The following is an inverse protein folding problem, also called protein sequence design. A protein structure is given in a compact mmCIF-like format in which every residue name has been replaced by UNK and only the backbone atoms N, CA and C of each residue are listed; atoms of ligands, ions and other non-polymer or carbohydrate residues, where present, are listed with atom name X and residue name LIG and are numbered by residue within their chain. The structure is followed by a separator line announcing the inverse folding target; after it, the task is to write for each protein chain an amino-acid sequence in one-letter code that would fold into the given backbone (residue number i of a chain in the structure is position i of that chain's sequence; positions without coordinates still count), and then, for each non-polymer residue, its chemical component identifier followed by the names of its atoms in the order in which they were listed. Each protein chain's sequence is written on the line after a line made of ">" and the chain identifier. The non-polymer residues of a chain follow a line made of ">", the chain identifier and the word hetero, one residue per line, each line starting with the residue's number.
data_IF_371418158221
#
_entry.id   IF_371418158221
#
_cell.length_a   1.000
_cell.length_b   1.000
_cell.length_c   1.000
_cell.angle_alpha   90.00
_cell.angle_beta   90.00
_cell.angle_gamma   90.00
#
_symmetry.space_group_name_H-M   'P 1'
#
loop_
_entity.id
_entity.type
_entity.pdbx_description
1 polymer ?
#
# COMPACT_ATOMS: atom_id res chain seq x y z
N UNK A 1 21.19 8.99 -52.59
CA UNK A 1 21.55 9.01 -51.24
C UNK A 1 19.87 8.73 -50.93
N UNK A 2 20.17 6.92 -50.57
CA UNK A 2 18.54 6.61 -49.95
C UNK A 2 19.07 6.67 -48.62
N UNK A 3 17.76 7.31 -47.98
CA UNK A 3 17.62 7.32 -46.80
C UNK A 3 16.72 6.49 -46.40
N UNK A 4 17.42 5.58 -45.02
CA UNK A 4 16.83 4.41 -44.44
C UNK A 4 16.06 5.26 -43.45
N UNK A 5 14.71 4.99 -43.44
CA UNK A 5 13.79 5.49 -42.46
C UNK A 5 13.32 3.85 -41.45
N UNK A 6 14.59 3.69 -40.27
CA UNK A 6 14.52 3.01 -39.50
C UNK A 6 13.17 3.15 -38.51
N UNK A 7 12.18 2.13 -39.12
CA UNK A 7 10.96 1.79 -38.26
C UNK A 7 11.10 1.40 -36.69
N UNK A 8 11.05 1.85 -35.56
CA UNK A 8 11.69 1.70 -34.38
C UNK A 8 9.48 0.40 -33.83
N UNK A 9 9.71 -0.85 -33.61
CA UNK A 9 8.91 -1.57 -33.30
C UNK A 9 8.49 -1.60 -32.02
N UNK A 10 7.62 -0.61 -32.19
CA UNK A 10 7.29 -0.63 -30.46
C UNK A 10 6.37 -1.73 -30.17
N UNK A 11 7.17 -3.15 -29.50
CA UNK A 11 5.94 -4.15 -28.84
C UNK A 11 5.47 -3.91 -27.87
N UNK A 12 4.07 -3.80 -27.88
CA UNK A 12 3.10 -3.75 -27.40
C UNK A 12 3.10 -5.02 -26.67
N UNK A 13 3.63 -5.56 -25.79
CA UNK A 13 3.12 -6.17 -24.42
C UNK A 13 1.68 -5.74 -24.22
N UNK A 14 1.03 -7.46 -24.57
CA UNK A 14 -0.25 -7.32 -23.87
C UNK A 14 -0.08 -7.46 -22.49
N UNK A 15 0.01 -6.58 -21.31
CA UNK A 15 -0.53 -6.70 -20.16
C UNK A 15 -1.05 -7.77 -19.39
N UNK A 16 -0.27 -8.61 -19.17
CA UNK A 16 -0.84 -9.67 -18.28
C UNK A 16 -1.98 -9.63 -17.23
N UNK A 17 -3.21 -10.03 -17.22
CA UNK A 17 -4.20 -9.68 -16.43
C UNK A 17 -3.79 -10.33 -14.96
N UNK A 18 -4.62 -9.80 -13.98
CA UNK A 18 -4.46 -10.00 -12.19
C UNK A 18 -4.91 -12.08 -12.59
N UNK A 19 -3.85 -12.32 -11.85
CA UNK A 19 -4.51 -13.77 -11.46
C UNK A 19 -5.54 -13.53 -9.73
N UNK A 20 -6.22 -14.13 -9.67
CA UNK A 20 -7.30 -14.31 -8.32
C UNK A 20 -7.06 -15.71 -7.77
N UNK A 21 -6.52 -16.05 -6.78
CA UNK A 21 -6.60 -16.67 -5.81
C UNK A 21 -7.86 -17.02 -5.52
N UNK A 22 -8.41 -18.37 -6.39
CA UNK A 22 -9.85 -18.94 -6.06
C UNK A 22 -9.93 -20.26 -5.05
N UNK A 23 -8.93 -20.92 -4.74
CA UNK A 23 -9.12 -22.08 -3.96
C UNK A 23 -7.87 -22.68 -3.19
N UNK A 24 -8.54 -23.16 -2.51
CA UNK A 24 -7.01 -23.29 -1.17
C UNK A 24 -7.64 -24.11 0.24
N UNK A 25 -6.98 -24.08 1.19
CA UNK A 25 -7.56 -24.85 2.84
C UNK A 25 -7.87 -23.34 3.63
N UNK A 26 -8.93 -23.62 4.56
CA UNK A 26 -9.26 -22.54 5.69
C UNK A 26 -9.13 -23.34 7.10
N UNK A 27 -8.79 -23.19 7.61
CA UNK A 27 -9.06 -23.46 9.31
C UNK A 27 -9.26 -22.22 10.15
N UNK A 28 -10.69 -22.81 10.91
CA UNK A 28 -11.08 -21.72 11.91
C UNK A 28 -9.85 -21.36 12.69
N UNK A 29 -10.32 -20.72 13.76
CA UNK A 29 -9.04 -20.04 15.07
C UNK A 29 -8.56 -21.14 16.02
N UNK A 30 -7.32 -21.19 15.88
CA UNK A 30 -6.48 -22.00 16.50
C UNK A 30 -5.46 -21.26 17.49
N UNK A 31 -5.94 -20.92 18.03
CA UNK A 31 -5.60 -19.98 19.79
C UNK A 31 -6.99 -18.90 19.97
N UNK A 32 -6.11 -18.10 21.09
CA UNK A 32 -7.43 -16.68 21.51
C UNK A 32 -6.72 -16.06 20.87
N UNK A 33 -7.86 -15.07 20.59
CA UNK A 33 -7.82 -14.00 20.36
C UNK A 33 -8.00 -12.44 21.30
N UNK A 34 -7.68 -11.50 21.22
CA UNK A 34 -7.54 -10.49 22.18
C UNK A 34 -6.80 -9.84 22.64
N UNK A 35 -6.48 -8.46 23.36
CA UNK A 35 -5.42 -8.06 23.47
C UNK A 35 -4.62 -8.79 25.02
N UNK A 36 -3.71 -9.45 24.54
CA UNK A 36 -3.15 -10.18 25.78
C UNK A 36 -2.10 -10.75 25.55
N UNK A 37 -1.16 -10.32 26.58
CA UNK A 37 0.09 -10.25 26.71
C UNK A 37 0.92 -11.66 26.15
N UNK A 38 0.09 -12.74 26.25
CA UNK A 38 0.57 -14.49 25.84
C UNK A 38 -0.25 -14.68 25.06
N UNK A 39 0.31 -14.48 23.48
CA UNK A 39 -0.27 -14.87 22.18
C UNK A 39 0.26 -16.68 21.98
N UNK A 40 -1.26 -17.10 21.71
CA UNK A 40 -1.58 -18.65 22.49
C UNK A 40 -2.09 -18.77 20.93
N UNK A 41 -1.45 -19.01 19.45
CA UNK A 41 -1.50 -18.85 18.57
C UNK A 41 -1.17 -20.90 17.86
N UNK A 42 -1.52 -21.69 17.75
CA UNK A 42 -0.97 -22.60 17.63
C UNK A 42 -0.07 -22.82 15.99
N UNK A 43 -0.79 -22.21 15.42
CA UNK A 43 0.16 -22.15 13.52
C UNK A 43 1.15 -21.45 13.95
N UNK A 44 1.24 -19.96 14.54
CA UNK A 44 2.27 -19.03 15.12
C UNK A 44 3.58 -20.02 15.82
N UNK A 45 3.38 -20.82 16.14
CA UNK A 45 3.84 -21.05 17.54
C UNK A 45 4.78 -22.31 16.70
N UNK A 46 3.91 -23.18 15.46
CA UNK A 46 4.60 -24.07 14.51
C UNK A 46 5.52 -23.36 13.73
N UNK A 47 5.27 -22.36 13.14
CA UNK A 47 5.98 -21.09 12.08
C UNK A 47 7.17 -20.96 12.88
N UNK A 48 7.10 -20.13 14.26
CA UNK A 48 8.00 -20.15 15.00
C UNK A 48 9.51 -21.15 15.20
N UNK A 49 8.82 -22.39 15.47
CA UNK A 49 9.59 -23.79 15.94
C UNK A 49 10.25 -23.97 14.57
N UNK A 50 10.06 -24.02 13.12
CA UNK A 50 10.21 -24.19 12.08
C UNK A 50 9.51 -25.33 11.96
N UNK A 51 8.59 -25.93 12.76
CA UNK A 51 7.59 -27.25 12.49
C UNK A 51 6.30 -27.01 11.87
N UNK A 52 6.43 -25.78 11.11
CA UNK A 52 4.82 -26.06 10.56
C UNK A 52 5.45 -26.52 8.95
N UNK A 53 4.28 -26.96 8.47
CA UNK A 53 4.66 -27.68 6.91
C UNK A 53 3.33 -27.22 6.50
N UNK A 54 3.28 -27.30 4.98
CA UNK A 54 2.38 -27.38 3.75
C UNK A 54 1.22 -28.22 4.54
N UNK A 55 -0.41 -27.55 4.75
CA UNK A 55 -1.23 -28.28 4.64
C UNK A 55 -1.74 -29.05 3.96
N UNK A 56 -2.28 -30.28 4.05
CA UNK A 56 -3.23 -30.88 3.64
C UNK A 56 -4.50 -30.90 4.41
N UNK A 57 -6.05 -31.25 3.24
CA UNK A 57 -7.07 -31.74 3.94
C UNK A 57 -7.06 -32.45 5.24
N UNK A 58 -7.99 -32.04 5.83
CA UNK A 58 -7.86 -33.12 7.09
C UNK A 58 -6.96 -32.84 8.13
N UNK A 59 -6.15 -32.66 7.73
CA UNK A 59 -4.88 -32.16 8.82
C UNK A 59 -5.49 -31.64 10.07
N UNK A 60 -4.89 -31.78 11.27
CA UNK A 60 -5.85 -31.44 12.59
C UNK A 60 -4.68 -30.68 13.30
N UNK A 61 -4.85 -29.49 13.69
CA UNK A 61 -4.01 -28.51 14.44
C UNK A 61 -4.67 -28.52 15.69
N UNK A 62 -3.92 -29.53 16.99
CA UNK A 62 -4.35 -29.06 18.48
C UNK A 62 -4.26 -27.75 18.56
N UNK A 63 -5.59 -27.47 19.35
CA UNK A 63 -5.64 -26.09 19.65
C UNK A 63 -5.38 -26.23 21.31
N UNK A 64 -4.77 -25.31 22.45
CA UNK A 64 -4.16 -25.71 24.19
C UNK A 64 -5.83 -25.52 24.31
N UNK A 65 -6.32 -26.32 25.24
CA UNK A 65 -7.51 -25.73 25.79
C UNK A 65 -8.65 -26.32 25.28
N UNK A 66 -8.62 -26.78 24.01
CA UNK A 66 -9.26 -26.52 23.39
C UNK A 66 -9.70 -28.10 21.84
N UNK A 67 -11.36 -28.35 21.37
CA UNK A 67 -10.95 -29.51 20.33
C UNK A 67 -9.74 -28.52 19.33
N UNK A 68 -9.63 -29.61 18.52
CA UNK A 68 -8.57 -29.97 17.44
C UNK A 68 -9.16 -29.26 16.40
N UNK A 69 -8.13 -28.12 15.26
CA UNK A 69 -9.01 -27.70 14.24
C UNK A 69 -8.79 -28.28 12.99
N UNK A 70 -9.41 -28.92 11.93
CA UNK A 70 -8.99 -29.26 11.15
C UNK A 70 -9.11 -28.42 9.71
N UNK A 71 -7.86 -28.69 8.49
CA UNK A 71 -7.66 -27.86 7.44
C UNK A 71 -8.91 -28.41 6.41
N UNK A 72 -10.09 -27.38 6.22
CA UNK A 72 -11.07 -27.91 5.24
C UNK A 72 -10.80 -27.25 3.69
N UNK A 73 -11.30 -27.63 2.70
CA UNK A 73 -11.31 -26.57 1.52
C UNK A 73 -11.92 -25.76 1.32
N UNK A 74 -11.64 -24.33 1.15
CA UNK A 74 -12.52 -23.21 0.63
C UNK A 74 -12.35 -22.93 -0.84
N UNK A 75 -13.57 -22.16 -1.46
CA UNK A 75 -13.48 -21.83 -2.45
C UNK A 75 -14.06 -20.12 -2.14
N UNK A 76 -13.18 -19.56 -3.26
CA UNK A 76 -13.65 -17.98 -3.23
C UNK A 76 -14.94 -17.70 -4.31
N UNK A 77 -16.21 -16.98 -3.59
CA UNK A 77 -17.26 -16.62 -4.53
C UNK A 77 -17.00 -15.92 -6.16
N UNK A 78 -17.78 -15.60 -6.94
CA UNK A 78 -17.49 -15.22 -7.85
C UNK A 78 -16.93 -13.86 -7.98
N UNK A 79 -17.48 -12.95 -7.10
CA UNK A 79 -16.26 -12.00 -6.92
C UNK A 79 -14.65 -12.09 -6.28
N UNK A 80 -14.38 -13.48 -6.31
CA UNK A 80 -12.81 -13.57 -6.04
C UNK A 80 -12.77 -13.36 -4.33
N UNK A 81 -13.67 -13.20 -3.39
CA UNK A 81 -13.73 -13.31 -2.29
C UNK A 81 -14.18 -14.68 -1.25
N UNK A 82 -13.38 -14.73 -0.43
CA UNK A 82 -13.30 -16.12 0.73
C UNK A 82 -14.35 -15.58 1.88
N UNK A 83 -15.25 -16.11 1.87
CA UNK A 83 -15.86 -15.95 3.37
C UNK A 83 -16.30 -17.37 3.95
N UNK A 84 -16.31 -17.32 5.26
CA UNK A 84 -17.25 -18.39 6.14
C UNK A 84 -16.85 -18.05 7.66
N UNK A 85 -17.01 -18.98 8.51
CA UNK A 85 -16.89 -18.72 9.91
C UNK A 85 -15.65 -18.91 10.36
N UNK A 86 -14.99 -19.65 9.34
CA UNK A 86 -13.37 -20.06 9.65
C UNK A 86 -12.68 -19.17 9.24
N UNK A 87 -13.08 -18.03 9.11
CA UNK A 87 -12.02 -17.12 8.61
C UNK A 87 -12.01 -16.09 9.67
N UNK A 88 -13.19 -16.01 10.58
CA UNK A 88 -13.18 -15.09 11.74
C UNK A 88 -12.27 -15.92 12.33
N UNK A 89 -10.68 -15.24 12.85
CA UNK A 89 -9.68 -15.29 13.71
C UNK A 89 -8.80 -16.96 12.95
N UNK A 90 -9.40 -17.27 12.13
CA UNK A 90 -8.48 -17.91 11.23
C UNK A 90 -7.15 -18.41 10.01
N UNK A 91 -7.02 -19.08 9.44
CA UNK A 91 -6.34 -18.79 8.38
C UNK A 91 -6.70 -19.34 6.90
N UNK A 92 -6.50 -18.74 5.98
CA UNK A 92 -6.33 -19.16 4.81
C UNK A 92 -5.43 -19.76 3.98
N UNK A 93 -4.52 -20.80 3.54
CA UNK A 93 -3.77 -21.28 3.11
C UNK A 93 -4.32 -21.59 1.49
N UNK A 94 -3.65 -20.45 0.58
CA UNK A 94 -3.50 -20.26 -1.26
C UNK A 94 -2.29 -21.18 -2.01
N UNK A 95 -2.41 -21.59 -2.66
CA UNK A 95 -1.39 -21.98 -3.77
C UNK A 95 -1.48 -21.32 -5.10
N UNK A 96 0.04 -20.83 -5.58
CA UNK A 96 0.07 -20.56 -7.11
C UNK A 96 1.17 -21.24 -8.09
N UNK A 97 0.89 -22.14 -8.88
CA UNK A 97 1.89 -22.82 -9.87
C UNK A 97 2.74 -21.14 -10.68
N UNK A 98 3.64 -21.09 -10.80
CA UNK A 98 4.60 -20.34 -11.59
C UNK A 98 5.44 -20.91 -12.46
N UNK A 99 5.55 -20.35 -13.86
CA UNK A 99 6.49 -21.06 -14.68
C UNK A 99 8.10 -20.32 -14.87
N UNK A 100 8.14 -19.70 -14.20
CA UNK A 100 9.27 -19.37 -13.25
C UNK A 100 9.48 -18.35 -12.57
N UNK A 101 10.40 -18.19 -12.44
CA UNK A 101 10.80 -16.86 -10.94
C UNK A 101 10.30 -15.88 -11.69
N UNK A 102 9.69 -14.91 -10.93
CA UNK A 102 9.34 -13.25 -10.98
C UNK A 102 8.76 -12.46 -9.85
N UNK A 103 8.72 -11.60 -10.07
CA UNK A 103 7.78 -10.63 -9.37
C UNK A 103 6.40 -10.05 -9.52
N UNK A 104 5.68 -10.33 -8.71
CA UNK A 104 4.27 -9.95 -8.74
C UNK A 104 4.01 -8.94 -7.52
N UNK A 105 3.08 -8.02 -7.96
CA UNK A 105 2.22 -7.47 -6.62
C UNK A 105 1.46 -8.39 -6.24
N UNK A 106 1.62 -8.79 -4.71
CA UNK A 106 0.23 -9.35 -4.02
C UNK A 106 -0.58 -8.37 -3.94
N UNK A 107 -1.88 -8.31 -4.09
CA UNK A 107 -2.75 -7.18 -3.54
C UNK A 107 -3.68 -8.67 -2.72
N UNK A 108 -3.97 -8.30 -1.25
CA UNK A 108 -5.12 -9.26 -0.84
C UNK A 108 -5.51 -8.08 0.25
N UNK A 109 -6.65 -8.25 0.23
CA UNK A 109 -7.30 -7.44 1.54
C UNK A 109 -8.57 -8.22 2.11
N UNK A 110 -8.40 -7.76 3.57
CA UNK A 110 -9.32 -8.41 4.52
C UNK A 110 -8.20 -9.27 5.89
N UNK A 111 -7.02 -9.35 5.38
CA UNK A 111 -5.98 -10.03 6.62
C UNK A 111 -5.41 -9.46 7.01
N UNK A 112 -4.91 -9.91 8.03
CA UNK A 112 -4.06 -9.24 9.15
C UNK A 112 -2.31 -9.08 8.77
N UNK A 113 -1.93 -10.36 8.69
CA UNK A 113 -1.25 -10.81 7.49
C UNK A 113 -0.48 -11.70 6.93
N UNK A 114 0.14 -12.09 5.69
CA UNK A 114 0.58 -12.86 5.28
C UNK A 114 1.92 -13.60 4.97
N UNK A 115 2.03 -15.08 5.20
CA UNK A 115 3.37 -15.75 4.56
C UNK A 115 3.66 -16.30 3.35
N UNK A 116 4.52 -15.41 2.77
CA UNK A 116 4.55 -15.74 1.11
C UNK A 116 5.87 -16.46 1.22
N UNK A 117 5.61 -17.87 0.64
CA UNK A 117 6.59 -18.54 0.64
C UNK A 117 8.05 -18.64 1.74
N UNK A 118 7.14 -18.82 2.67
CA UNK A 118 8.13 -18.03 4.77
C UNK A 118 8.38 -17.48 4.81
N UNK A 119 7.80 -16.20 3.88
CA UNK A 119 8.38 -14.58 4.04
C UNK A 119 6.75 -14.01 4.71
N UNK A 120 7.36 -13.25 6.17
CA UNK A 120 6.35 -12.45 6.67
C UNK A 120 5.87 -11.13 6.12
N UNK A 121 4.80 -10.80 5.78
CA UNK A 121 4.23 -9.58 4.91
C UNK A 121 2.90 -8.81 5.63
N UNK A 122 3.04 -7.53 5.32
CA UNK A 122 1.82 -7.06 6.29
C UNK A 122 0.87 -7.10 5.37
N UNK A 123 -0.77 -7.11 6.24
CA UNK A 123 -2.01 -7.36 5.77
C UNK A 123 -3.00 -6.02 6.17
N UNK A 124 -3.88 -6.07 5.39
CA UNK A 124 -4.63 -4.79 5.36
C UNK A 124 -6.12 -5.84 6.10
N UNK A 125 -5.90 -5.05 7.45
CA UNK A 125 -7.17 -5.90 8.35
C UNK A 125 -8.20 -5.06 8.07
N UNK A 126 -8.50 -3.51 7.60
CA UNK A 126 -9.34 -2.83 7.55
C UNK A 126 -9.95 -2.38 5.72
N UNK A 127 -9.09 -3.56 5.45
CA UNK A 127 -10.18 -3.43 3.76
C UNK A 127 -10.14 -2.54 2.73
N UNK A 128 -9.09 -1.75 3.28
CA UNK A 128 -8.79 -0.29 2.29
C UNK A 128 -8.23 -0.56 1.17
N UNK A 129 -7.64 -1.55 0.78
CA UNK A 129 -7.22 -2.20 -0.48
C UNK A 129 -5.82 -1.70 -1.30
N UNK A 130 -5.45 -0.85 -0.39
CA UNK A 130 -4.02 0.14 -0.67
C UNK A 130 -2.76 -0.80 -0.02
N UNK A 131 -3.11 -1.78 0.18
CA UNK A 131 -1.84 -3.03 0.32
C UNK A 131 -0.97 -3.87 -0.13
N UNK A 132 -0.66 -3.04 -1.36
CA UNK A 132 -0.37 -3.71 -2.52
C UNK A 132 1.65 -4.58 -2.13
N UNK A 133 2.00 -5.54 -2.09
CA UNK A 133 3.08 -5.81 -2.04
C UNK A 133 3.81 -6.79 -2.97
N UNK A 134 5.15 -5.75 -3.56
CA UNK A 134 5.91 -7.13 -3.93
C UNK A 134 6.30 -8.01 -3.35
N UNK A 135 6.05 -9.32 -4.02
CA UNK A 135 6.45 -10.52 -3.91
C UNK A 135 7.26 -11.32 -4.97
N UNK A 136 8.00 -12.07 -4.86
CA UNK A 136 8.82 -13.23 -5.45
C UNK A 136 8.29 -14.46 -5.46
N UNK A 137 7.69 -14.76 -6.69
CA UNK A 137 7.61 -15.89 -6.90
C UNK A 137 8.64 -17.06 -7.52
N UNK A 138 8.77 -18.25 -6.58
CA UNK A 138 9.18 -19.09 -7.55
C UNK A 138 9.36 -19.34 -8.53
N UNK A 139 10.00 -20.42 -9.27
CA UNK A 139 9.17 -21.66 -10.54
C UNK A 139 9.02 -22.26 -9.78
N UNK A 140 7.56 -23.02 -10.32
CA UNK A 140 6.68 -24.13 -9.40
C UNK A 140 5.53 -23.82 -8.58
N UNK A 141 5.54 -24.61 -7.70
CA UNK A 141 4.45 -23.97 -6.48
C UNK A 141 4.63 -22.78 -4.99
N UNK A 142 3.86 -22.01 -5.48
CA UNK A 142 4.40 -20.85 -4.19
C UNK A 142 2.92 -21.13 -3.39
N UNK A 143 3.52 -20.50 -2.33
CA UNK A 143 2.48 -20.66 -0.75
C UNK A 143 2.15 -19.63 -0.46
N UNK A 144 0.61 -18.82 0.05
CA UNK A 144 0.50 -18.40 0.78
C UNK A 144 -0.40 -18.55 2.18
N UNK A 145 0.10 -17.75 3.20
CA UNK A 145 -0.55 -18.65 4.37
C UNK A 145 -1.07 -17.18 4.67
N UNK A 146 -2.56 -16.80 4.85
CA UNK A 146 -3.24 -15.36 5.02
C UNK A 146 -3.82 -15.73 6.92
N UNK A 147 -3.15 -14.53 7.86
CA UNK A 147 -4.43 -14.74 8.77
C UNK A 147 -5.32 -13.97 8.68
N UNK A 148 -6.53 -14.12 9.05
CA UNK A 148 -7.99 -13.58 8.36
C UNK A 148 -9.06 -13.36 9.71
N UNK A 149 -8.83 -11.84 10.16
CA UNK A 149 -9.38 -11.60 11.23
C UNK A 149 -11.05 -11.48 11.25
N UNK A 150 -11.40 -10.97 10.14
CA UNK A 150 -12.83 -10.10 10.21
C UNK A 150 -13.55 -11.05 8.95
N UNK A 151 -13.17 -12.24 9.07
CA UNK A 151 -14.41 -13.35 7.85
C UNK A 151 -14.30 -13.17 6.56
N UNK A 152 -13.54 -11.92 6.02
CA UNK A 152 -13.60 -12.03 4.56
C UNK A 152 -12.26 -11.73 4.11
N UNK A 153 -11.61 -12.57 3.26
CA UNK A 153 -10.18 -12.17 2.11
C UNK A 153 -10.55 -12.48 0.96
N UNK A 154 -9.95 -11.33 -0.06
CA UNK A 154 -9.45 -11.80 -1.59
C UNK A 154 -7.92 -11.84 -1.43
N UNK A 155 -7.89 -12.16 -2.38
CA UNK A 155 -6.02 -12.35 -3.13
C UNK A 155 -5.82 -12.34 -4.36
N UNK A 156 -4.96 -11.61 -5.22
CA UNK A 156 -4.73 -11.27 -6.41
C UNK A 156 -3.21 -11.35 -6.61
N UNK A 157 -2.88 -11.58 -7.64
CA UNK A 157 -1.30 -11.49 -8.34
C UNK A 157 -1.39 -10.66 -9.32
N UNK A 158 -0.75 -9.27 -9.30
CA UNK A 158 -0.81 -8.31 -10.12
C UNK A 158 0.37 -8.48 -11.07
N UNK A 159 0.73 -8.63 -12.38
CA UNK A 159 1.82 -8.63 -13.17
C UNK A 159 2.60 -7.23 -13.33
N UNK A 160 4.29 -7.30 -12.82
CA UNK A 160 4.62 -5.85 -12.50
C UNK A 160 4.56 -5.24 -13.58
N UNK A 161 3.91 -3.57 -13.56
CA UNK A 161 4.17 -2.76 -15.12
C UNK A 161 6.03 -2.60 -15.05
N UNK A 162 6.36 -1.90 -14.41
CA UNK A 162 7.53 -1.27 -13.71
C UNK A 162 8.19 -1.33 -12.46
N UNK A 163 9.60 -1.68 -13.08
CA UNK A 163 10.52 -2.23 -11.73
C UNK A 163 10.32 -1.39 -10.37
N UNK A 164 10.17 0.10 -10.57
CA UNK A 164 9.83 1.38 -9.75
C UNK A 164 8.59 2.03 -10.16
N UNK A 165 7.54 2.11 -9.09
CA UNK A 165 5.99 2.82 -9.45
C UNK A 165 5.40 3.65 -7.88
N UNK A 166 5.65 4.98 -8.79
CA UNK A 166 4.46 5.82 -7.67
C UNK A 166 2.89 4.98 -7.81
N UNK A 167 2.45 5.31 -6.48
CA UNK A 167 1.02 4.99 -6.65
C UNK A 167 -0.02 5.60 -5.87
N UNK A 168 -0.76 5.96 -6.05
CA UNK A 168 -1.88 6.92 -5.47
C UNK A 168 -3.17 6.10 -4.57
N UNK A 169 -3.12 4.97 -4.38
CA UNK A 169 -3.89 3.97 -3.70
C UNK A 169 -3.91 4.48 -2.21
N UNK A 170 -2.87 4.67 -1.61
CA UNK A 170 -2.95 5.25 -0.41
C UNK A 170 -1.85 7.14 -0.47
N UNK A 171 -2.28 8.30 -0.38
CA UNK A 171 -2.13 9.36 -0.74
C UNK A 171 -2.12 10.20 0.68
N UNK A 172 -1.50 11.35 1.08
CA UNK A 172 -1.27 12.55 2.30
C UNK A 172 -1.80 13.46 1.51
N UNK A 173 -1.90 14.28 1.24
CA UNK A 173 -1.90 15.95 0.53
C UNK A 173 -2.50 17.18 1.47
N UNK A 174 -2.09 17.99 1.37
CA UNK A 174 -2.96 19.13 1.73
C UNK A 174 -3.95 19.84 0.94
N UNK A 175 -4.45 20.41 1.35
CA UNK A 175 -5.39 21.28 0.53
C UNK A 175 -4.34 22.87 0.46
N UNK A 176 -4.39 23.38 -1.07
CA UNK A 176 -4.30 25.03 -0.98
C UNK A 176 -5.04 25.85 -0.46
N UNK A 177 -4.04 26.77 0.17
CA UNK A 177 -5.31 28.07 0.72
C UNK A 177 -4.83 29.50 0.19
N UNK A 178 -6.21 30.00 -0.70
CA UNK A 178 -6.05 30.96 -1.45
C UNK A 178 -5.45 32.38 -0.28
N UNK A 179 -4.37 32.99 -1.09
CA UNK A 179 -3.60 33.90 -0.36
C UNK A 179 -2.10 33.87 0.25
N UNK A 180 -1.92 32.23 0.46
CA UNK A 180 -1.06 32.11 1.41
C UNK A 180 -0.17 31.49 0.42
N UNK A 181 1.64 31.31 1.12
CA UNK A 181 2.43 30.73 0.37
C UNK A 181 3.33 30.80 1.20
N UNK A 182 3.38 29.48 1.76
CA UNK A 182 4.00 27.94 2.48
C UNK A 182 4.36 26.99 1.73
N UNK A 183 5.32 26.66 2.42
CA UNK A 183 5.71 25.30 1.64
C UNK A 183 4.94 23.53 2.72
N UNK A 184 4.58 23.05 1.65
CA UNK A 184 3.83 21.94 1.57
C UNK A 184 4.05 20.91 1.37
N UNK A 185 3.87 19.53 2.41
CA UNK A 185 3.89 18.31 2.00
C UNK A 185 3.37 17.37 1.45
N UNK A 186 3.75 16.42 0.59
CA UNK A 186 2.64 15.45 0.05
C UNK A 186 2.85 14.23 0.34
N UNK A 187 2.60 13.10 0.06
CA UNK A 187 3.30 12.13 0.31
C UNK A 187 2.09 10.76 -0.74
N UNK A 188 3.02 9.90 -1.33
CA UNK A 188 2.27 8.83 -2.71
C UNK A 188 3.32 7.40 -2.06
N UNK A 189 2.43 6.71 -2.50
CA UNK A 189 3.16 4.97 -2.14
C UNK A 189 4.22 5.11 -3.46
N UNK A 190 5.49 4.24 -2.87
CA UNK A 190 6.75 3.83 -3.77
C UNK A 190 6.86 2.48 -3.60
N UNK A 191 6.74 1.82 -4.87
CA UNK A 191 6.94 0.25 -4.80
C UNK A 191 8.47 -0.06 -5.40
N UNK A 192 9.06 -0.46 -4.89
CA UNK A 192 10.05 -1.27 -5.42
C UNK A 192 10.18 -2.40 -5.74
N UNK A 193 9.50 -2.86 -6.58
CA UNK A 193 9.53 -4.34 -7.14
C UNK A 193 10.78 -5.20 -7.64
N UNK A 194 11.96 -4.67 -7.46
CA UNK A 194 13.15 -5.17 -8.10
C UNK A 194 13.53 -5.88 -6.70
N UNK A 195 15.05 -6.76 -7.26
CA UNK A 195 15.37 -7.93 -6.02
C UNK A 195 16.64 -7.15 -5.66
N UNK A 196 16.61 -5.55 -5.69
CA UNK A 196 18.40 -5.27 -5.22
C UNK A 196 17.78 -3.51 -4.77
N UNK A 197 18.31 -2.83 -3.59
CA UNK A 197 18.49 -2.03 -3.11
C UNK A 197 18.58 -0.65 -4.22
N UNK A 198 17.12 0.25 -4.28
CA UNK A 198 16.78 1.51 -5.14
C UNK A 198 17.51 2.49 -4.43
N UNK A 199 18.71 3.46 -5.30
CA UNK A 199 19.46 4.74 -4.33
C UNK A 199 19.45 5.67 -5.52
N UNK A 200 20.01 6.98 -4.97
CA UNK A 200 19.62 8.18 -5.94
C UNK A 200 18.73 8.44 -6.33
N UNK A 201 17.60 8.08 -5.92
CA UNK A 201 15.75 8.55 -6.18
C UNK A 201 15.82 10.07 -5.64
N UNK A 202 15.01 10.83 -5.91
CA UNK A 202 14.38 11.41 -5.80
C UNK A 202 12.87 11.50 -6.06
N UNK A 203 11.39 12.67 -5.46
CA UNK A 203 10.23 13.12 -5.72
C UNK A 203 10.43 14.51 -6.50
N UNK A 204 10.19 14.85 -8.03
CA UNK A 204 9.99 16.49 -8.27
C UNK A 204 9.17 16.41 -8.61
N UNK A 205 8.10 17.57 -8.28
CA UNK A 205 6.88 18.39 -8.42
C UNK A 205 6.99 19.59 -8.89
N UNK A 206 6.61 19.04 -9.97
CA UNK A 206 5.77 20.14 -10.81
C UNK A 206 4.48 20.80 -10.82
N UNK A 207 4.39 21.78 -11.14
CA UNK A 207 3.01 22.90 -10.79
C UNK A 207 2.99 23.64 -11.99
N UNK A 208 4.09 23.39 -12.83
CA UNK A 208 3.63 24.32 -14.21
C UNK A 208 4.65 25.49 -14.19
N UNK A 209 4.91 26.31 -15.49
CA UNK A 209 5.46 27.71 -15.20
C UNK A 209 6.79 27.23 -14.44
N UNK A 210 7.27 26.45 -14.25
CA UNK A 210 8.69 26.51 -13.56
C UNK A 210 8.50 26.10 -12.01
N UNK A 211 7.49 25.94 -11.76
CA UNK A 211 7.44 25.99 -10.54
C UNK A 211 7.34 24.76 -10.00
N UNK A 212 8.80 24.25 -9.73
CA UNK A 212 8.84 22.58 -8.89
C UNK A 212 9.61 22.78 -7.68
N UNK A 213 9.63 21.42 -6.99
CA UNK A 213 9.83 20.95 -5.92
C UNK A 213 10.69 19.49 -6.36
N UNK A 214 11.89 19.51 -5.67
CA UNK A 214 12.57 18.27 -5.21
C UNK A 214 12.96 17.38 -4.57
N UNK A 215 12.70 16.48 -3.93
CA UNK A 215 12.82 15.52 -2.20
C UNK A 215 13.86 14.67 -2.91
N UNK A 216 15.15 14.37 -2.54
CA UNK A 216 15.85 13.28 -2.22
C UNK A 216 14.87 12.22 -1.38
N UNK A 217 15.10 10.79 -1.79
CA UNK A 217 14.31 9.81 -1.10
C UNK A 217 15.71 9.24 -0.38
N UNK A 218 15.92 8.21 0.71
CA UNK A 218 16.28 7.71 1.53
C UNK A 218 16.68 6.09 0.38
N UNK A 219 17.68 5.09 0.46
CA UNK A 219 17.54 3.81 -0.20
C UNK A 219 15.94 3.50 -0.29
N UNK A 220 15.83 2.42 -0.72
CA UNK A 220 14.70 2.00 -1.23
C UNK A 220 15.05 0.46 -0.96
N UNK A 221 14.85 -0.40 0.19
CA UNK A 221 14.98 -2.06 0.17
C UNK A 221 14.34 -2.62 -0.84
N UNK A 222 14.67 -3.61 -1.13
CA UNK A 222 14.42 -4.28 -2.34
C UNK A 222 12.55 -5.25 -2.02
N UNK A 223 12.03 -5.12 -2.94
CA UNK A 223 10.71 -6.33 -2.76
C UNK A 223 9.92 -5.39 -1.76
N UNK A 224 9.82 -3.93 -1.68
CA UNK A 224 8.99 -2.97 -0.61
C UNK A 224 8.42 -2.34 -1.13
N UNK A 225 6.95 -2.01 -0.57
CA UNK A 225 5.97 -0.67 -0.72
C UNK A 225 6.09 0.18 0.59
N UNK A 226 5.99 1.32 0.07
CA UNK A 226 6.05 2.55 1.33
C UNK A 226 5.73 3.72 1.24
N UNK A 227 5.31 4.08 1.41
CA UNK A 227 4.77 6.00 2.08
C UNK A 227 5.94 6.93 1.80
N UNK A 228 6.40 7.90 1.32
CA UNK A 228 6.94 8.61 1.17
C UNK A 228 6.60 9.77 0.50
N UNK A 229 6.98 10.77 1.58
CA UNK A 229 7.01 12.15 1.69
C UNK A 229 8.00 13.26 0.94
N UNK A 230 7.57 14.00 0.18
CA UNK A 230 8.15 14.74 -0.19
C UNK A 230 7.42 16.51 -0.55
N UNK A 231 8.15 17.59 -0.68
CA UNK A 231 7.95 19.01 -0.58
C UNK A 231 6.73 18.91 -2.03
N UNK A 232 6.43 19.72 -1.54
CA UNK A 232 5.56 20.58 -2.66
C UNK A 232 6.07 22.37 -2.99
N UNK A 233 5.71 22.57 -4.51
CA UNK A 233 6.26 23.79 -4.93
C UNK A 233 5.42 24.91 -4.33
N UNK A 234 6.67 25.89 -3.48
CA UNK A 234 5.61 27.16 -2.79
C UNK A 234 4.39 27.82 -3.94
N UNK A 235 3.58 27.74 -3.87
CA UNK A 235 2.54 28.10 -4.62
C UNK A 235 2.13 29.88 -4.01
N UNK A 236 1.42 30.54 -4.96
CA UNK A 236 0.71 31.51 -4.29
C UNK A 236 -0.52 31.49 -5.54
N UNK A 237 -1.53 30.64 -5.38
CA UNK A 237 -2.87 30.21 -5.35
C UNK A 237 -3.82 31.79 -5.67
N UNK A 238 -4.15 32.11 -6.76
CA UNK A 238 -5.42 33.29 -6.32
C UNK A 238 -6.89 33.03 -6.44
N UNK A 239 -6.97 32.12 -6.53
CA UNK A 239 -8.46 31.74 -6.71
C UNK A 239 -8.71 30.13 -6.14
N UNK A 240 -9.79 29.87 -5.82
CA UNK A 240 -10.06 28.59 -5.31
C UNK A 240 -10.65 27.52 -6.74
N UNK A 241 -10.20 26.07 -6.72
CA UNK A 241 -10.21 25.48 -7.69
C UNK A 241 -9.22 24.50 -7.90
N UNK A 242 -8.83 23.65 -9.14
CA UNK A 242 -7.96 22.29 -8.75
C UNK A 242 -6.41 23.19 -9.23
N UNK A 243 -5.66 22.64 -8.95
CA UNK A 243 -4.00 22.33 -8.74
C UNK A 243 -3.35 21.38 -9.54
N UNK A 244 -3.22 20.89 -10.86
CA UNK A 244 -2.71 20.24 -11.35
C UNK A 244 -0.91 19.86 -10.89
N UNK A 245 -1.04 18.66 -10.65
CA UNK A 245 0.52 18.05 -10.38
C UNK A 245 0.96 17.08 -11.01
N UNK A 246 2.55 17.42 -11.62
CA UNK A 246 2.74 16.06 -11.99
C UNK A 246 4.03 16.19 -11.04
N UNK A 247 3.58 14.50 -10.64
CA UNK A 247 4.60 13.99 -9.47
C UNK A 247 5.86 12.94 -10.20
N UNK A 248 6.82 13.20 -10.34
CA UNK A 248 7.70 12.11 -10.67
C UNK A 248 8.85 11.50 -10.13
N UNK A 249 8.99 10.23 -9.92
CA UNK A 249 10.03 9.42 -9.36
C UNK A 249 11.07 9.81 -10.46
N UNK A 250 12.22 10.79 -10.07
CA UNK A 250 13.42 10.79 -10.67
C UNK A 250 14.56 9.16 -10.13
N UNK A 251 15.59 9.31 -10.83
CA UNK A 251 16.64 8.81 -10.71
C UNK A 251 17.60 9.44 -10.91
N UNK A 252 19.10 10.06 -9.83
CA UNK A 252 19.68 11.21 -10.22
C UNK A 252 21.19 10.59 -10.70
N UNK A 253 21.16 10.74 -12.18
CA UNK A 253 22.93 10.35 -12.85
C UNK A 253 23.78 11.47 -13.09
N UNK A 254 24.35 11.86 -11.72
CA UNK A 254 25.16 13.50 -11.54
C UNK A 254 24.60 14.45 -12.06
N UNK A 255 24.45 15.27 -12.94
CA UNK A 255 23.68 16.27 -13.55
C UNK A 255 22.42 15.90 -14.37
N UNK A 256 22.48 14.28 -14.57
CA UNK A 256 21.39 13.97 -15.39
C UNK A 256 20.19 13.54 -14.66
N UNK A 257 18.48 14.30 -15.19
CA UNK A 257 17.72 13.40 -13.89
C UNK A 257 16.83 12.30 -15.41
N UNK A 258 16.91 11.24 -14.92
CA UNK A 258 15.91 10.89 -15.27
C UNK A 258 14.97 10.01 -14.61
N UNK A 259 13.78 10.05 -15.84
CA UNK A 259 12.19 9.92 -15.34
C UNK A 259 11.78 8.22 -15.16
N UNK A 260 11.46 7.60 -13.73
CA UNK A 260 11.54 6.67 -13.82
C UNK A 260 10.04 6.07 -13.56
N UNK A 261 8.92 6.81 -13.15
CA UNK A 261 7.91 6.89 -12.83
C UNK A 261 7.17 8.08 -12.85
N UNK A 262 5.88 7.86 -12.92
CA UNK A 262 5.32 9.43 -13.28
C UNK A 262 3.61 9.33 -12.71
N UNK A 263 2.80 10.04 -11.94
CA UNK A 263 1.62 10.43 -11.56
C UNK A 263 1.48 11.78 -12.03
N UNK A 264 -0.46 11.87 -11.74
CA UNK A 264 -0.69 13.20 -12.16
C UNK A 264 -1.89 13.54 -10.98
N UNK A 265 -1.51 14.54 -10.41
CA UNK A 265 -2.94 14.11 -9.34
C UNK A 265 -2.99 15.96 -9.63
N UNK A 266 -4.27 16.51 -8.59
CA UNK A 266 -5.23 17.37 -8.99
C UNK A 266 -5.67 17.64 -7.48
N UNK A 267 -4.59 18.57 -6.42
CA UNK A 267 -4.78 19.31 -5.50
C UNK A 267 -5.89 20.63 -5.33
N UNK A 268 -6.35 20.61 -4.17
CA UNK A 268 -7.99 21.22 -4.23
C UNK A 268 -6.85 22.79 -3.35
N UNK A 269 -7.86 23.95 -4.28
CA UNK A 269 -7.34 25.13 -3.69
C UNK A 269 -8.55 25.64 -2.73
N UNK A 270 -8.49 26.09 -1.72
CA UNK A 270 -9.84 26.61 -0.86
C UNK A 270 -9.28 28.14 -0.06
N UNK A 271 -10.65 28.52 0.06
CA UNK A 271 -10.39 29.70 0.57
C UNK A 271 -10.08 29.58 2.13
N UNK A 272 -9.55 30.55 2.88
CA UNK A 272 -9.19 30.58 4.40
C UNK A 272 -10.73 30.24 5.39
N UNK A 273 -12.01 30.55 4.69
CA UNK A 273 -13.05 29.78 5.20
C UNK A 273 -13.34 28.84 5.60
N UNK A 274 -12.95 27.89 4.33
CA UNK A 274 -13.47 26.71 3.92
C UNK A 274 -12.73 25.68 5.12
N UNK A 275 -13.57 24.01 5.29
CA UNK A 275 -12.29 23.15 6.09
C UNK A 275 -11.57 22.77 5.19
N UNK A 276 -10.19 22.28 5.42
CA UNK A 276 -9.20 22.55 4.75
C UNK A 276 -7.99 21.60 5.22
N UNK A 277 -7.15 20.58 4.88
CA UNK A 277 -6.53 19.73 5.29
C UNK A 277 -4.95 20.51 4.86
N UNK A 278 -4.34 20.45 6.12
CA UNK A 278 -3.17 21.18 6.42
C UNK A 278 -2.08 19.37 6.78
N UNK A 279 -0.35 19.52 5.87
CA UNK A 279 0.06 18.51 6.40
C UNK A 279 1.46 18.69 7.31
N UNK A 280 1.97 18.11 7.49
CA UNK A 280 2.80 18.28 8.81
C UNK A 280 3.90 16.88 8.46
N UNK A 281 5.42 17.35 8.64
CA UNK A 281 6.38 15.82 9.22
C UNK A 281 6.56 15.41 10.53
N UNK A 282 5.63 14.41 10.77
CA UNK A 282 5.86 13.81 12.13
C UNK A 282 7.22 13.76 12.31
N UNK A 283 7.38 14.18 13.99
CA UNK A 283 8.71 14.48 14.83
C UNK A 283 8.94 12.94 15.43
N UNK A 284 8.12 11.97 14.92
CA UNK A 284 8.23 10.64 15.91
C UNK A 284 9.12 9.55 14.65
N UNK A 285 8.35 9.79 13.32
CA UNK A 285 8.60 8.90 12.93
C UNK A 285 9.63 9.55 11.23
N UNK A 286 9.10 10.64 11.48
CA UNK A 286 9.36 11.36 9.90
C UNK A 286 8.12 11.52 8.81
N UNK A 287 7.37 10.57 8.65
CA UNK A 287 6.01 10.42 8.24
C UNK A 287 5.30 11.55 7.37
N UNK A 288 5.39 11.85 6.56
CA UNK A 288 3.64 12.80 6.27
C UNK A 288 2.56 12.79 6.83
N UNK A 289 2.23 13.31 7.91
CA UNK A 289 0.92 13.70 8.51
C UNK A 289 -0.14 14.32 7.94
N UNK A 290 -1.04 14.52 8.49
CA UNK A 290 -2.79 15.94 7.87
C UNK A 290 -3.11 15.70 9.06
N UNK A 291 -4.01 16.91 9.08
CA UNK A 291 -5.61 17.09 9.97
C UNK A 291 -6.39 17.90 9.42
N UNK A 292 -7.26 18.07 9.65
CA UNK A 292 -7.72 18.67 9.10
C UNK A 292 -8.29 19.99 9.90
N UNK A 293 -8.66 21.03 9.37
CA UNK A 293 -8.64 22.73 10.20
C UNK A 293 -10.40 23.00 9.66
N UNK A 294 -11.10 23.47 10.46
CA UNK A 294 -12.76 24.02 10.52
C UNK A 294 -12.41 25.32 10.86
N UNK A 295 -12.05 26.79 10.30
CA UNK A 295 -12.09 27.77 10.53
C UNK A 295 -13.31 27.82 11.38
N UNK A 296 -13.30 29.33 12.15
CA UNK A 296 -14.68 29.73 12.81
C UNK A 296 -15.28 30.33 11.86
N UNK A 297 -16.65 29.98 12.46
CA UNK A 297 -17.49 30.68 10.82
C UNK A 297 -17.69 32.34 11.01
N UNK A 298 -17.69 32.94 12.50
CA UNK A 298 -17.02 34.37 12.54
C UNK A 298 -15.92 34.46 13.15
N UNK A 299 -14.60 34.92 12.24
CA UNK A 299 -13.46 35.18 12.59
C UNK A 299 -13.35 36.31 13.26
N UNK A 300 -12.27 36.44 14.51
CA UNK A 300 -12.13 37.23 15.61
C UNK A 300 -11.18 36.52 16.64
N UNK A 301 -11.20 37.96 17.57
CA UNK A 301 -10.35 37.38 18.95
C UNK A 301 -11.57 36.45 19.55
N UNK A 302 -10.60 35.73 20.97
CA UNK A 302 -11.81 35.04 21.66
C UNK A 302 -12.02 34.18 21.13
N UNK A 303 -11.74 33.45 20.58
CA UNK A 303 -12.09 32.18 19.69
C UNK A 303 -11.59 30.90 20.58
N UNK A 304 -12.37 30.03 20.84
CA UNK A 304 -11.68 28.58 21.18
C UNK A 304 -11.39 27.62 20.18
N UNK A 305 -10.20 27.08 20.53
CA UNK A 305 -9.56 25.96 19.94
C UNK A 305 -10.15 24.56 20.53
N UNK A 306 -11.23 23.71 19.34
CA UNK A 306 -11.61 22.75 19.77
C UNK A 306 -10.82 21.09 18.96
N UNK A 307 -10.07 20.26 19.36
CA UNK A 307 -9.46 19.46 19.06
C UNK A 307 -10.58 18.08 18.83
N UNK A 308 -10.36 17.24 17.97
CA UNK A 308 -10.85 16.01 17.85
C UNK A 308 -10.07 15.01 17.09
N UNK A 309 -10.26 13.91 17.83
CA UNK A 309 -9.34 12.97 17.37
C UNK A 309 -10.13 11.61 16.86
N UNK A 310 -10.03 11.41 15.68
CA UNK A 310 -11.03 10.31 15.14
C UNK A 310 -10.11 8.85 15.47
N UNK A 311 -11.25 8.20 15.06
CA UNK A 311 -11.18 6.28 15.88
C UNK A 311 -10.42 5.78 14.17
N UNK A 312 -10.27 4.73 14.52
CA UNK A 312 -9.71 3.53 13.38
C UNK A 312 -10.86 3.61 12.14
N UNK A 313 -10.49 3.28 11.31
CA UNK A 313 -11.07 3.41 9.84
C UNK A 313 -11.79 4.88 9.34
N UNK A 314 -11.48 6.17 10.18
CA UNK A 314 -12.46 7.34 9.92
C UNK A 314 -10.78 8.43 9.46
N UNK A 315 -11.23 9.40 8.55
CA UNK A 315 -9.93 10.55 7.90
C UNK A 315 -10.55 11.54 9.32
N UNK A 316 -9.56 12.44 9.03
CA UNK A 316 -9.41 14.02 10.02
C UNK A 316 -10.37 14.77 9.65
N UNK A 317 -11.14 14.83 7.77
CA UNK A 317 -11.96 15.68 7.50
C UNK A 317 -13.40 15.24 8.12
N UNK A 318 -13.68 14.45 8.83
CA UNK A 318 -14.97 14.15 9.69
C UNK A 318 -15.73 15.54 10.29
#
# INVERSE_FOLDING_TARGET
>A
MLSVVAAALAFQAALAEPIVLREGLAIQSVGRSGRTPIVTDAIAARIARGTFETPKEGDAIPVPGGEARTWAPIKAGEDGAFTGPALRGGYVHLTHRAEREEVVILHAVGHNMVIANGEPRAGDPYSFGYVQLPVKLKKGVNEFLFSVGRGRLTARLIPVQQPLVLGLQDTTFPDFIVGERHKELGAVMLTNATGSMQTNLAIRVDAGQGRTALTSLPPIAPLTARKVGFDLPVLAVAAPGQVPLTVELVRLEGSVRRVVSRVEVKLEAKSPTQMHKRTFRSQIDGSVQYYAVQPAATPGPGKALVLSVHGASVEATN
#
